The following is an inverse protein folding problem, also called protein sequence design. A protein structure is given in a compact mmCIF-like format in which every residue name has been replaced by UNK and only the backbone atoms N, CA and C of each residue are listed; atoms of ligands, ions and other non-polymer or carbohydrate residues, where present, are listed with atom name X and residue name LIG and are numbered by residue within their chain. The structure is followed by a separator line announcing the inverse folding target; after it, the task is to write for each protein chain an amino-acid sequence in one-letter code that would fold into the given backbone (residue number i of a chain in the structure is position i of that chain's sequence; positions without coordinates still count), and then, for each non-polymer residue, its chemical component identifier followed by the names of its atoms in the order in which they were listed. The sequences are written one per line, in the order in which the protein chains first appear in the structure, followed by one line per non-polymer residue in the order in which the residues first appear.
data_IF_887765971588
#
_entry.id   IF_887765971588
#
_cell.length_a   1.000
_cell.length_b   1.000
_cell.length_c   1.000
_cell.angle_alpha   90.00
_cell.angle_beta   90.00
_cell.angle_gamma   90.00
#
_symmetry.space_group_name_H-M   'P 1'
#
loop_
_entity.id
_entity.type
_entity.pdbx_description
1 polymer ?
#
# COMPACT_ATOMS: atom_id res chain seq x y z
N UNK A 1 21.15 -30.18 -25.61
CA UNK A 1 21.24 -29.56 -24.61
C UNK A 1 20.75 -28.20 -24.06
N UNK A 2 19.80 -28.28 -23.65
CA UNK A 2 18.91 -27.30 -23.61
C UNK A 2 19.08 -26.46 -21.83
N UNK A 3 20.43 -25.53 -22.06
CA UNK A 3 19.97 -25.13 -20.65
C UNK A 3 19.24 -23.99 -20.48
N UNK A 4 17.92 -24.95 -19.61
CA UNK A 4 16.69 -23.55 -19.08
C UNK A 4 17.82 -22.98 -18.15
N UNK A 5 17.57 -21.84 -18.91
CA UNK A 5 18.17 -20.68 -17.63
C UNK A 5 17.12 -20.56 -16.95
N UNK A 6 17.75 -20.91 -14.89
CA UNK A 6 17.10 -21.27 -13.97
C UNK A 6 16.15 -19.44 -14.41
N UNK A 7 15.05 -18.90 -14.28
CA UNK A 7 14.31 -17.27 -13.95
C UNK A 7 15.04 -17.48 -12.62
N UNK A 8 15.50 -15.85 -12.30
CA UNK A 8 16.15 -15.96 -11.07
C UNK A 8 15.01 -16.03 -9.89
N UNK A 9 14.61 -16.72 -9.02
CA UNK A 9 13.48 -16.50 -7.70
C UNK A 9 14.16 -15.89 -6.55
N UNK A 10 13.32 -15.60 -6.32
CA UNK A 10 13.83 -14.87 -5.05
C UNK A 10 13.42 -15.85 -3.86
N UNK A 11 13.98 -16.01 -2.72
CA UNK A 11 13.64 -16.85 -1.94
C UNK A 11 12.77 -16.35 -0.83
N UNK A 12 12.59 -17.04 -0.07
CA UNK A 12 10.76 -16.57 0.68
C UNK A 12 11.44 -15.52 1.22
N UNK A 13 12.42 -15.40 2.64
CA UNK A 13 13.36 -14.05 3.16
C UNK A 13 13.22 -13.31 2.50
N UNK A 14 13.95 -13.33 0.98
CA UNK A 14 14.06 -12.08 0.29
C UNK A 14 12.84 -11.42 0.01
N UNK A 15 11.50 -11.95 -0.32
CA UNK A 15 10.50 -11.60 -0.47
C UNK A 15 9.33 -10.67 0.54
N UNK A 16 10.01 -11.27 1.79
CA UNK A 16 9.68 -10.77 3.29
C UNK A 16 10.84 -9.80 3.12
N UNK A 17 11.90 -9.49 3.32
CA UNK A 17 12.59 -8.29 3.29
C UNK A 17 12.12 -7.09 2.22
N UNK A 18 12.32 -7.58 1.23
CA UNK A 18 11.37 -6.19 0.55
C UNK A 18 10.45 -5.70 0.86
N UNK A 19 9.49 -6.68 1.27
CA UNK A 19 8.08 -6.55 1.96
C UNK A 19 8.12 -5.44 3.04
N UNK A 20 8.98 -6.09 4.26
CA UNK A 20 9.19 -5.33 5.56
C UNK A 20 9.79 -4.14 5.26
N UNK A 21 11.13 -3.82 3.96
CA UNK A 21 11.95 -2.64 4.00
C UNK A 21 10.74 -1.53 3.57
N UNK A 22 9.69 -1.69 2.41
CA UNK A 22 8.44 -1.65 1.60
C UNK A 22 7.64 -0.30 2.56
N UNK A 23 7.20 -1.46 3.62
CA UNK A 23 5.88 -0.87 4.21
C UNK A 23 6.88 -0.30 5.27
N UNK A 24 8.04 0.08 5.95
CA UNK A 24 8.99 0.31 7.00
C UNK A 24 9.15 2.02 6.49
N UNK A 25 9.80 2.37 5.13
CA UNK A 25 10.09 3.22 4.79
C UNK A 25 8.86 4.02 3.96
N UNK A 26 8.03 3.31 3.37
CA UNK A 26 6.98 4.23 3.04
C UNK A 26 6.32 4.26 4.33
N UNK A 27 5.31 3.92 5.13
CA UNK A 27 5.07 3.88 6.54
C UNK A 27 5.53 5.16 7.36
N UNK A 28 6.79 5.11 7.36
CA UNK A 28 7.75 5.95 8.29
C UNK A 28 7.44 7.27 7.02
N UNK A 29 7.32 7.50 6.19
CA UNK A 29 7.64 8.49 5.12
C UNK A 29 6.08 9.00 4.88
N UNK A 30 4.92 8.46 5.24
CA UNK A 30 3.76 9.12 5.20
C UNK A 30 3.29 9.84 6.67
N UNK A 31 3.66 9.07 7.99
CA UNK A 31 3.91 10.45 8.86
C UNK A 31 4.38 11.39 8.62
N UNK A 32 5.77 11.43 8.23
CA UNK A 32 6.52 12.81 8.14
C UNK A 32 5.44 13.84 7.14
N UNK A 33 5.03 13.21 5.75
CA UNK A 33 4.47 13.73 4.73
C UNK A 33 2.35 14.72 5.49
N UNK A 34 2.15 13.73 6.86
CA UNK A 34 0.91 13.82 7.22
C UNK A 34 1.77 15.65 7.89
N UNK A 35 2.70 15.74 8.40
CA UNK A 35 3.18 16.98 9.38
C UNK A 35 3.28 18.00 8.46
N UNK A 36 3.50 18.12 7.08
CA UNK A 36 3.87 18.93 6.06
C UNK A 36 2.19 19.90 6.20
N UNK A 37 2.36 21.10 6.27
CA UNK A 37 0.88 22.08 6.04
C UNK A 37 0.87 22.59 4.59
N UNK A 38 -0.68 22.45 4.27
CA UNK A 38 -0.81 22.65 3.05
C UNK A 38 -0.76 23.76 2.73
N UNK A 39 -0.53 23.86 1.11
CA UNK A 39 0.20 25.93 0.93
C UNK A 39 -1.23 26.15 -0.03
N UNK A 40 -2.13 26.71 0.26
CA UNK A 40 -2.88 27.45 -0.82
C UNK A 40 -2.44 28.97 -1.40
N UNK A 41 -2.12 28.36 -2.97
CA UNK A 41 -1.79 29.17 -3.31
C UNK A 41 -2.68 30.05 -4.52
N UNK A 42 -3.50 30.65 -4.01
CA UNK A 42 -5.43 30.66 -4.94
C UNK A 42 -6.13 30.05 -5.28
N UNK A 43 -6.25 29.78 -6.80
CA UNK A 43 -6.84 28.35 -7.04
C UNK A 43 -6.13 27.43 -7.17
N UNK A 44 -4.69 27.41 -6.80
CA UNK A 44 -4.06 26.35 -7.09
C UNK A 44 -3.60 26.07 -5.45
N UNK A 45 -3.96 24.77 -5.43
CA UNK A 45 -3.34 24.20 -4.02
C UNK A 45 -2.25 23.19 -3.78
N UNK A 46 -1.05 23.58 -3.45
CA UNK A 46 0.03 23.17 -3.34
C UNK A 46 0.14 22.19 -2.17
N UNK A 47 -0.83 20.86 -2.39
CA UNK A 47 -0.64 19.65 -0.97
C UNK A 47 0.26 18.93 -1.38
N UNK A 48 1.07 18.20 -0.56
CA UNK A 48 2.01 17.42 -0.87
C UNK A 48 0.85 15.85 -0.25
N UNK A 49 0.24 15.31 -1.66
CA UNK A 49 -0.88 14.19 -1.31
C UNK A 49 0.01 13.25 -0.73
N UNK A 50 0.98 12.73 -1.24
CA UNK A 50 2.02 11.73 -0.60
C UNK A 50 3.48 11.53 -1.31
N UNK A 51 4.58 10.70 -0.63
CA UNK A 51 5.78 10.37 -1.04
C UNK A 51 5.85 9.51 -2.20
N UNK A 52 5.24 9.48 -2.91
CA UNK A 52 4.55 8.40 -3.90
C UNK A 52 6.31 7.64 -4.90
N UNK A 53 7.39 8.94 -4.66
CA UNK A 53 9.09 8.24 -5.05
C UNK A 53 9.30 7.06 -4.64
N UNK A 54 9.14 7.12 -3.26
CA UNK A 54 9.94 5.63 -2.31
C UNK A 54 9.01 4.63 -2.53
N UNK A 55 7.83 4.01 -2.67
CA UNK A 55 7.25 2.68 -3.19
C UNK A 55 7.32 2.72 -4.67
N UNK A 56 7.54 3.71 -5.68
CA UNK A 56 7.64 3.56 -6.88
C UNK A 56 9.40 3.11 -6.84
N UNK A 57 10.23 3.85 -6.51
CA UNK A 57 11.67 3.28 -6.16
C UNK A 57 11.97 2.19 -5.88
N UNK A 58 11.48 1.56 -5.36
CA UNK A 58 11.45 0.32 -4.53
C UNK A 58 10.55 -0.60 -5.67
N UNK A 59 9.32 -0.38 -5.77
CA UNK A 59 8.57 -1.44 -7.00
C UNK A 59 9.48 -1.43 -8.30
N UNK A 60 10.51 -0.65 -8.95
CA UNK A 60 11.06 -0.60 -9.78
C UNK A 60 12.21 -1.55 -9.56
N UNK A 61 13.35 -1.06 -8.04
CA UNK A 61 14.58 -1.69 -8.01
C UNK A 61 14.26 -3.29 -7.65
N UNK A 62 13.35 -3.35 -6.65
CA UNK A 62 12.71 -4.88 -6.18
C UNK A 62 11.55 -5.71 -6.99
N UNK A 63 11.09 -6.84 -6.49
CA UNK A 63 10.12 -7.40 -6.49
C UNK A 63 8.71 -6.25 -6.61
N UNK A 64 7.99 -5.99 -8.04
CA UNK A 64 7.13 -4.60 -7.94
C UNK A 64 5.68 -5.48 -6.91
N UNK A 65 5.06 -6.66 -6.77
CA UNK A 65 4.44 -6.72 -5.92
C UNK A 65 4.55 -6.97 -4.25
N UNK A 66 6.00 -7.18 -3.79
CA UNK A 66 6.12 -7.37 -3.09
C UNK A 66 6.03 -6.20 -2.15
N UNK A 67 7.06 -5.22 -2.63
CA UNK A 67 7.09 -3.41 -2.68
C UNK A 67 5.59 -2.86 -2.76
N UNK A 68 5.25 -3.46 -4.09
CA UNK A 68 4.06 -2.04 -3.50
C UNK A 68 2.64 -2.88 -2.43
N UNK A 69 2.42 -4.05 -2.08
CA UNK A 69 1.64 -4.46 -1.14
C UNK A 69 2.29 -4.15 0.59
N UNK A 70 3.64 -4.34 0.35
CA UNK A 70 4.38 -3.46 1.61
C UNK A 70 3.98 -2.10 1.81
N UNK A 71 3.72 -1.38 0.95
CA UNK A 71 4.02 0.22 0.99
C UNK A 71 2.33 0.58 1.52
N UNK A 72 1.32 -0.17 0.45
CA UNK A 72 0.58 0.42 0.99
C UNK A 72 -0.10 -0.61 2.66
N UNK A 73 0.42 -1.25 2.87
CA UNK A 73 0.19 -1.90 3.98
C UNK A 73 1.13 -1.16 5.52
N UNK A 74 1.89 -0.37 4.89
CA UNK A 74 2.59 -0.14 6.04
C UNK A 74 2.20 1.99 5.51
N UNK A 75 1.18 2.27 4.63
CA UNK A 75 0.13 3.24 4.85
C UNK A 75 -0.69 3.33 5.73
N UNK A 76 -1.41 1.65 5.33
CA UNK A 76 -2.36 1.63 6.48
C UNK A 76 -1.84 1.60 8.03
N UNK A 77 -0.90 0.93 8.71
CA UNK A 77 -0.70 0.74 9.99
C UNK A 77 -0.08 2.73 10.08
N UNK A 78 0.98 2.88 9.24
CA UNK A 78 1.62 4.47 9.80
C UNK A 78 1.23 5.51 9.75
N UNK A 79 0.47 5.58 8.40
CA UNK A 79 -0.75 6.74 7.96
C UNK A 79 -1.74 6.42 9.02
N UNK A 80 -2.64 5.52 8.90
CA UNK A 80 -3.62 5.77 9.02
C UNK A 80 -4.20 5.07 10.50
N UNK A 81 -3.64 4.20 10.87
CA UNK A 81 -4.24 3.72 12.71
C UNK A 81 -2.99 4.21 13.43
N UNK A 82 -2.05 4.67 13.32
CA UNK A 82 -1.08 5.11 14.07
C UNK A 82 -1.82 6.60 14.85
N UNK A 83 -2.23 7.29 13.33
CA UNK A 83 -2.29 9.10 13.45
C UNK A 83 -3.91 8.61 14.40
N UNK A 84 -4.72 7.29 14.09
CA UNK A 84 -6.22 7.59 14.70
C UNK A 84 -7.27 8.43 13.82
N UNK A 85 -6.50 8.14 12.18
CA UNK A 85 -7.37 8.28 11.49
C UNK A 85 -8.49 7.14 10.62
N UNK A 86 -8.04 6.24 10.72
CA UNK A 86 -8.53 5.09 10.69
C UNK A 86 -9.82 4.68 10.23
N UNK A 87 -10.67 5.34 9.08
CA UNK A 87 -11.93 4.94 8.37
C UNK A 87 -12.47 3.86 8.19
N UNK A 88 -12.14 2.75 8.56
CA UNK A 88 -12.61 1.33 8.31
C UNK A 88 -12.31 0.52 6.74
N UNK A 89 -13.02 0.00 5.93
CA UNK A 89 -13.27 -0.14 4.72
C UNK A 89 -13.26 0.67 3.39
N UNK A 90 -13.25 2.80 3.78
CA UNK A 90 -12.34 2.79 2.52
C UNK A 90 -10.72 3.17 2.94
N UNK A 91 -10.22 2.91 3.75
CA UNK A 91 -8.57 2.35 3.30
C UNK A 91 -8.35 1.13 3.29
N UNK A 92 -9.51 0.21 2.64
CA UNK A 92 -9.21 -0.98 1.95
C UNK A 92 -9.32 -0.44 0.76
N UNK A 93 -10.08 -0.16 -0.03
CA UNK A 93 -9.83 0.97 -1.26
C UNK A 93 -8.85 1.68 -1.74
N UNK A 94 -8.34 2.09 -0.67
CA UNK A 94 -7.04 3.58 -0.75
C UNK A 94 -5.69 1.71 -1.13
N UNK A 95 -6.22 0.80 0.13
CA UNK A 95 -4.59 -0.37 -0.29
C UNK A 95 -5.18 -0.73 -0.95
N UNK A 96 -5.86 -1.09 -2.05
CA UNK A 96 -5.61 -1.52 -3.06
C UNK A 96 -5.78 -1.30 -4.38
N UNK A 97 -6.16 0.21 -4.58
CA UNK A 97 -5.80 1.07 -5.65
C UNK A 97 -4.69 1.84 -5.76
N UNK A 98 -3.70 1.83 -4.29
CA UNK A 98 -2.24 2.04 -4.59
C UNK A 98 -1.34 1.02 -4.57
N UNK A 99 -1.71 -0.54 -4.11
CA UNK A 99 -1.49 -1.57 -4.66
C UNK A 99 -0.83 -1.93 -5.52
N UNK A 100 -1.79 -1.67 -6.32
CA UNK A 100 -2.43 -1.82 -8.24
C UNK A 100 -1.59 -0.80 -8.75
N UNK A 101 -1.59 0.58 -8.61
CA UNK A 101 -1.27 1.41 -9.07
C UNK A 101 0.18 1.55 -9.39
N UNK A 102 0.98 1.18 -7.89
CA UNK A 102 2.30 0.96 -7.65
C UNK A 102 3.07 -0.47 -8.14
N UNK A 103 2.46 -1.59 -7.99
CA UNK A 103 2.52 -2.69 -9.27
C UNK A 103 2.98 -2.35 -10.82
N UNK A 104 1.84 -2.20 -11.25
CA UNK A 104 1.49 -1.55 -12.40
C UNK A 104 2.97 -0.86 -12.88
N UNK A 105 3.05 0.52 -12.49
CA UNK A 105 4.25 1.34 -12.39
C UNK A 105 5.47 0.73 -12.44
N UNK A 106 5.95 -0.36 -11.42
CA UNK A 106 7.07 -1.26 -11.29
C UNK A 106 7.54 -1.96 -12.23
N UNK A 107 6.30 -2.54 -12.71
CA UNK A 107 6.37 -3.70 -13.82
C UNK A 107 6.86 -2.69 -15.06
N UNK A 108 6.50 -1.57 -15.51
CA UNK A 108 6.80 -1.04 -16.27
C UNK A 108 8.13 -0.69 -17.09
N UNK A 109 9.07 -0.30 -15.88
CA UNK A 109 10.11 0.01 -16.00
C UNK A 109 11.25 -1.60 -16.05
N UNK A 110 11.94 -1.87 -17.03
CA UNK A 110 12.62 -2.93 -17.64
C UNK A 110 14.46 -2.55 -17.28
N UNK A 111 14.39 -1.39 -17.56
CA UNK A 111 16.15 -0.83 -17.13
C UNK A 111 15.67 0.15 -16.43
N UNK A 112 16.01 -0.12 -14.98
CA UNK A 112 16.29 1.18 -13.75
C UNK A 112 17.10 2.04 -14.19
N UNK A 113 18.27 1.81 -14.91
CA UNK A 113 19.49 2.82 -15.58
C UNK A 113 18.39 3.60 -16.71
N UNK A 114 17.36 3.59 -16.95
CA UNK A 114 17.00 4.59 -18.22
C UNK A 114 16.05 5.54 -17.71
N UNK A 115 16.56 6.23 -17.51
CA UNK A 115 15.78 7.68 -16.96
C UNK A 115 14.15 7.65 -17.65
N UNK A 116 14.34 8.08 -18.96
CA UNK A 116 13.02 8.13 -19.88
C UNK A 116 12.03 6.65 -19.45
N UNK A 117 12.57 5.71 -19.03
CA UNK A 117 11.43 4.36 -18.68
C UNK A 117 10.99 4.94 -17.25
N UNK A 118 12.00 5.33 -16.38
CA UNK A 118 12.04 5.38 -15.22
C UNK A 118 10.69 6.98 -15.26
N UNK A 119 10.89 7.99 -15.32
CA UNK A 119 9.67 9.18 -15.70
C UNK A 119 8.54 8.91 -16.41
N UNK A 120 8.57 8.01 -17.01
CA UNK A 120 6.83 7.40 -17.49
C UNK A 120 6.39 6.51 -17.02
N UNK A 121 7.13 5.36 -15.48
CA UNK A 121 6.44 5.09 -15.44
C UNK A 121 6.19 5.27 -14.29
N UNK A 122 6.63 6.22 -13.35
CA UNK A 122 6.42 7.10 -12.41
C UNK A 122 4.93 7.64 -12.28
N UNK A 123 5.25 8.59 -13.51
CA UNK A 123 3.65 9.24 -14.10
C UNK A 123 2.83 8.58 -14.43
N UNK A 124 3.12 7.27 -14.83
CA UNK A 124 1.67 6.20 -14.80
C UNK A 124 1.55 6.13 -14.10
N UNK A 125 2.41 5.74 -12.90
CA UNK A 125 2.19 5.33 -11.42
C UNK A 125 1.02 5.95 -10.97
N UNK A 126 1.26 7.39 -10.77
CA UNK A 126 1.11 8.30 -10.20
C UNK A 126 -0.83 8.42 -10.84
N UNK A 127 -0.73 8.52 -12.17
CA UNK A 127 -2.14 8.82 -13.10
C UNK A 127 -3.07 7.25 -13.03
N UNK A 128 -2.48 6.47 -12.77
CA UNK A 128 -3.25 5.08 -12.65
C UNK A 128 -3.87 5.05 -11.14
N UNK A 129 -3.11 5.83 -10.18
CA UNK A 129 -3.39 5.49 -8.82
C UNK A 129 -4.51 6.40 -8.60
N UNK A 130 -4.49 7.80 -8.86
CA UNK A 130 -5.33 8.83 -9.24
C UNK A 130 -6.37 8.79 -9.79
N UNK A 131 -6.41 8.09 -11.14
CA UNK A 131 -7.76 8.03 -11.66
C UNK A 131 -8.84 6.52 -11.22
N UNK A 132 -8.04 6.05 -10.61
CA UNK A 132 -8.80 5.15 -9.66
C UNK A 132 -9.55 5.65 -8.45
N UNK A 133 -8.86 6.44 -7.15
CA UNK A 133 -9.63 7.13 -6.67
C UNK A 133 -10.67 7.98 -6.81
N UNK A 134 -10.11 8.75 -7.92
CA UNK A 134 -11.47 10.06 -8.36
C UNK A 134 -12.57 9.25 -9.06
N UNK A 135 -12.61 8.15 -9.69
CA UNK A 135 -13.20 7.19 -10.27
C UNK A 135 -13.85 6.72 -8.71
N UNK A 136 -13.49 6.59 -7.85
CA UNK A 136 -14.17 5.78 -6.98
C UNK A 136 -14.82 6.68 -6.02
N UNK A 137 -14.30 7.35 -5.76
CA UNK A 137 -14.72 9.19 -4.90
C UNK A 137 -15.91 9.90 -5.77
N UNK A 138 -16.33 9.64 -7.40
CA UNK A 138 -17.40 9.89 -7.64
C UNK A 138 -18.52 8.80 -7.42
N UNK A 139 -17.89 7.88 -7.71
CA UNK A 139 -18.62 6.53 -7.50
C UNK A 139 -19.64 6.33 -6.08
N UNK A 140 -18.52 6.97 -4.90
CA UNK A 140 -19.29 7.04 -3.75
C UNK A 140 -20.34 8.30 -3.69
N UNK A 141 -20.05 9.15 -4.39
CA UNK A 141 -21.15 10.60 -4.56
C UNK A 141 -22.33 9.90 -5.08
N UNK A 142 -22.18 8.99 -5.93
CA UNK A 142 -23.39 8.51 -7.10
C UNK A 142 -24.30 7.24 -6.22
N UNK A 143 -23.56 6.52 -5.59
CA UNK A 143 -24.11 5.45 -4.96
C UNK A 143 -24.79 6.11 -3.59
N UNK A 144 -24.34 7.17 -3.28
CA UNK A 144 -25.18 8.47 -1.87
C UNK A 144 -24.79 7.41 -0.70
N UNK A 145 -23.74 7.13 -0.71
CA UNK A 145 -22.62 6.79 0.43
C UNK A 145 -22.02 7.58 0.98
N UNK A 146 -21.50 8.87 0.38
CA UNK A 146 -20.98 10.18 0.70
C UNK A 146 -22.22 11.21 1.11
N UNK A 147 -22.14 11.95 2.16
CA UNK A 147 -23.02 13.11 2.31
C UNK A 147 -22.97 14.30 2.33
N UNK A 148 -22.29 14.50 0.68
CA UNK A 148 -22.30 16.20 0.70
C UNK A 148 -23.33 16.85 0.98
N UNK A 149 -22.87 17.90 1.92
CA UNK A 149 -24.42 18.57 2.17
C UNK A 149 -24.69 19.14 0.70
N UNK A 150 -26.41 19.17 1.10
CA UNK A 150 -27.24 19.36 0.11
C UNK A 150 -27.21 20.82 -0.79
N UNK A 151 -26.65 20.85 -2.26
CA UNK A 151 -26.62 22.03 -3.67
C UNK A 151 -27.77 20.66 -4.48
N UNK A 152 -28.45 21.52 -5.21
CA UNK A 152 -29.23 21.05 -6.25
C UNK A 152 -27.95 21.12 -7.64
N UNK A 153 -27.11 20.09 -8.38
CA UNK A 153 -25.88 20.04 -9.30
C UNK A 153 -24.86 19.18 -8.71
N UNK A 154 -25.31 18.89 -7.25
CA UNK A 154 -23.70 18.19 -6.82
C UNK A 154 -23.09 16.80 -8.02
N UNK A 155 -23.62 16.07 -8.55
CA UNK A 155 -23.29 15.33 -9.19
C UNK A 155 -22.72 15.59 -10.09
N UNK A 156 -22.79 16.57 -10.82
CA UNK A 156 -22.15 16.96 -12.00
C UNK A 156 -20.65 17.86 -11.88
N UNK A 157 -20.98 18.56 -10.57
CA UNK A 157 -20.05 19.34 -9.65
C UNK A 157 -19.04 18.82 -9.21
N UNK A 158 -19.17 16.96 -8.58
CA UNK A 158 -18.30 16.11 -8.09
C UNK A 158 -17.37 16.01 -8.95
N UNK A 159 -18.00 15.72 -10.16
CA UNK A 159 -17.03 15.25 -11.48
C UNK A 159 -15.69 16.18 -12.01
N UNK A 160 -16.75 17.73 -11.91
CA UNK A 160 -16.28 18.70 -12.36
C UNK A 160 -14.19 19.06 -11.28
N UNK A 161 -15.34 18.99 -9.83
CA UNK A 161 -14.32 19.13 -8.68
C UNK A 161 -12.95 17.91 -8.93
N UNK A 162 -13.72 16.94 -8.77
CA UNK A 162 -12.50 15.37 -8.86
C UNK A 162 -11.37 15.50 -10.61
N UNK A 163 -11.89 15.89 -10.93
CA UNK A 163 -11.49 16.03 -12.58
C UNK A 163 -10.26 17.22 -12.85
N UNK A 164 -10.61 17.83 -12.04
CA UNK A 164 -9.81 19.59 -11.47
C UNK A 164 -8.45 18.83 -10.54
N UNK A 165 -8.59 18.13 -9.40
CA UNK A 165 -7.78 17.57 -7.99
C UNK A 165 -6.67 16.62 -8.82
N UNK A 166 -7.64 15.59 -9.81
CA UNK A 166 -6.65 14.43 -10.43
C UNK A 166 -5.73 15.50 -11.45
N UNK A 167 -6.10 16.31 -11.86
CA UNK A 167 -4.86 16.78 -13.12
C UNK A 167 -4.01 17.17 -12.05
N UNK A 168 -4.66 18.46 -11.36
CA UNK A 168 -3.86 19.16 -10.09
C UNK A 168 -2.42 17.86 -9.52
N UNK A 169 -2.85 16.82 -8.62
CA UNK A 169 -2.03 15.98 -8.20
C UNK A 169 -1.53 15.43 -9.48
N UNK A 170 -1.80 14.83 -10.47
CA UNK A 170 -0.84 14.38 -11.79
C UNK A 170 0.30 15.53 -12.20
N UNK A 171 -0.21 16.52 -12.35
CA UNK A 171 0.69 17.68 -12.48
C UNK A 171 1.81 18.21 -11.49
N UNK A 172 1.18 18.24 -10.85
CA UNK A 172 2.05 19.32 -9.19
C UNK A 172 2.85 18.09 -8.58
N UNK A 173 1.90 17.20 -7.80
CA UNK A 173 2.33 16.02 -7.16
C UNK A 173 3.06 14.58 -7.34
N UNK A 174 2.87 14.58 -8.95
CA UNK A 174 3.11 13.82 -9.52
C UNK A 174 4.61 14.05 -10.17
N UNK A 175 4.57 15.25 -10.67
CA UNK A 175 5.78 15.71 -11.06
C UNK A 175 7.07 15.75 -9.62
N UNK A 176 6.26 16.67 -9.16
CA UNK A 176 7.30 17.26 -8.00
C UNK A 176 7.72 16.01 -6.82
N UNK A 177 7.20 15.23 -6.74
CA UNK A 177 7.36 13.74 -6.18
C UNK A 177 6.89 12.62 -6.19
N UNK A 178 6.69 12.36 -7.23
CA UNK A 178 7.21 11.41 -7.89
C UNK A 178 7.75 11.24 -8.94
N UNK A 179 7.94 12.02 -10.22
CA UNK A 179 8.74 12.24 -11.18
C UNK A 179 10.35 12.36 -10.61
N UNK A 180 10.73 13.39 -10.79
CA UNK A 180 11.93 13.94 -10.24
C UNK A 180 12.37 13.30 -9.60
N UNK A 181 12.14 13.20 -7.90
CA UNK A 181 13.14 12.07 -7.02
C UNK A 181 13.38 10.82 -7.45
N UNK A 182 12.33 10.33 -8.49
CA UNK A 182 12.58 8.16 -8.87
C UNK A 182 13.23 8.31 -10.10
N UNK A 183 13.56 9.50 -10.86
CA UNK A 183 14.30 10.12 -11.96
C UNK A 183 15.50 9.75 -11.93
N UNK A 184 15.36 10.34 -10.31
CA UNK A 184 16.94 10.70 -9.84
C UNK A 184 18.10 9.53 -8.52
N UNK A 185 16.70 9.13 -7.86
CA UNK A 185 17.25 8.04 -7.26
C UNK A 185 17.04 6.89 -7.73
N UNK A 186 16.38 6.60 -8.68
CA UNK A 186 16.37 4.70 -9.26
C UNK A 186 17.59 4.51 -9.73
N UNK A 187 18.13 5.28 -10.64
CA UNK A 187 19.45 5.28 -11.44
C UNK A 187 20.69 4.50 -10.63
N UNK A 188 20.67 5.87 -9.28
CA UNK A 188 21.44 5.75 -8.48
C UNK A 188 21.57 4.78 -7.23
N UNK A 189 20.58 4.36 -6.89
CA UNK A 189 20.33 3.12 -6.04
C UNK A 189 20.68 1.74 -6.87
N UNK A 190 20.19 1.94 -7.56
CA UNK A 190 20.24 0.24 -9.15
C UNK A 190 21.80 0.04 -8.71
N UNK A 191 21.88 -1.37 -8.30
CA UNK A 191 23.17 -2.44 -7.47
C UNK A 191 23.57 -1.52 -6.59
N UNK A 192 23.23 -1.02 -5.39
CA UNK A 192 23.37 -0.58 -4.47
C UNK A 192 23.05 -1.46 -3.30
N UNK A 193 21.27 -1.11 -3.53
CA UNK A 193 20.50 -1.67 -2.28
C UNK A 193 20.34 -3.10 -2.74
N UNK A 194 20.60 -3.31 -3.75
CA UNK A 194 20.27 -4.98 -4.19
C UNK A 194 20.88 -6.16 -3.22
N UNK A 195 22.09 -5.52 -3.60
CA UNK A 195 23.47 -6.71 -3.10
C UNK A 195 23.28 -6.53 -0.94
N UNK A 196 22.79 -5.25 -0.61
CA UNK A 196 22.95 -5.21 0.62
C UNK A 196 21.71 -6.55 1.11
N UNK A 197 20.49 -6.50 0.50
CA UNK A 197 19.66 -7.71 0.56
C UNK A 197 19.57 -8.73 0.35
N UNK A 198 20.87 -9.09 0.19
CA UNK A 198 21.35 -10.31 -0.68
C UNK A 198 20.72 -10.63 -2.24
N UNK A 199 20.10 -10.01 -2.47
CA UNK A 199 19.72 -9.87 -4.22
C UNK A 199 20.91 -9.72 -4.99
N UNK A 200 20.39 -10.50 -6.11
CA UNK A 200 21.18 -10.23 -7.66
C UNK A 200 20.26 -8.41 -7.86
N UNK A 201 20.95 -7.48 -8.25
CA UNK A 201 20.32 -6.52 -8.96
C UNK A 201 19.24 -6.90 -10.35
N UNK A 202 18.26 -5.91 -10.74
CA UNK A 202 17.10 -6.43 -10.98
C UNK A 202 17.28 -6.33 -12.87
N UNK A 203 17.93 -7.13 -13.58
CA UNK A 203 17.71 -7.89 -15.44
C UNK A 203 16.98 -7.50 -15.70
N UNK A 204 17.15 -6.79 -16.77
CA UNK A 204 16.15 -6.13 -18.13
C UNK A 204 15.47 -7.06 -18.73
N UNK A 205 15.99 -8.52 -18.66
CA UNK A 205 15.09 -9.56 -19.16
C UNK A 205 13.92 -10.28 -17.91
N UNK A 206 13.61 -9.77 -16.71
CA UNK A 206 12.64 -10.15 -16.22
C UNK A 206 11.49 -9.23 -16.64
N UNK A 207 10.72 -10.51 -16.97
CA UNK A 207 9.18 -9.82 -16.93
C UNK A 207 7.95 -10.49 -16.25
N UNK A 208 7.92 -8.95 -15.56
CA UNK A 208 6.30 -9.42 -14.54
C UNK A 208 5.40 -9.39 -15.46
N UNK A 209 4.71 -10.73 -15.51
CA UNK A 209 3.38 -10.27 -16.69
C UNK A 209 2.45 -10.18 -15.52
N UNK A 210 1.24 -9.36 -16.05
CA UNK A 210 0.58 -9.31 -15.01
C UNK A 210 -0.66 -10.44 -15.27
N UNK A 211 -0.97 -11.05 -16.28
CA UNK A 211 -1.37 -12.16 -15.84
C UNK A 211 -0.79 -13.65 -16.00
N UNK A 212 0.57 -13.22 -14.72
CA UNK A 212 0.88 -14.42 -14.37
C UNK A 212 1.01 -14.34 -12.60
N UNK A 213 0.81 -12.86 -12.06
CA UNK A 213 0.08 -13.02 -10.81
C UNK A 213 -1.22 -12.72 -10.53
N UNK A 214 -2.04 -12.03 -11.50
CA UNK A 214 -3.61 -11.49 -11.27
C UNK A 214 -3.70 -13.04 -12.16
N UNK A 215 -3.65 -14.25 -11.22
CA UNK A 215 -5.02 -15.66 -11.43
C UNK A 215 -6.09 -14.80 -11.87
N UNK A 216 -7.41 -16.33 -11.89
CA UNK A 216 -7.86 -16.01 -11.63
C UNK A 216 -8.80 -15.99 -10.64
N UNK A 217 -8.16 -17.02 -9.47
CA UNK A 217 -8.37 -16.81 -8.28
C UNK A 217 -8.15 -15.36 -7.15
N UNK A 218 -7.00 -14.36 -7.53
CA UNK A 218 -6.60 -13.85 -7.16
C UNK A 218 -7.97 -12.40 -7.41
N UNK A 219 -7.98 -12.13 -8.73
CA UNK A 219 -9.34 -11.79 -9.56
C UNK A 219 -10.76 -11.59 -8.50
N UNK A 220 -10.86 -13.07 -8.63
CA UNK A 220 -12.25 -13.30 -7.93
C UNK A 220 -11.66 -12.93 -6.25
N UNK A 221 -11.30 -13.16 -5.69
CA UNK A 221 -10.76 -12.76 -4.49
C UNK A 221 -10.85 -11.48 -4.38
N UNK A 222 -10.52 -10.72 -5.17
CA UNK A 222 -10.25 -9.15 -5.15
C UNK A 222 -11.56 -8.64 -5.02
N UNK A 223 -12.29 -8.93 -5.96
CA UNK A 223 -14.12 -8.71 -6.30
C UNK A 223 -15.03 -9.04 -5.32
N UNK A 224 -14.66 -10.03 -4.43
CA UNK A 224 -15.74 -10.37 -3.60
C UNK A 224 -14.90 -9.80 -2.20
N UNK A 225 -13.53 -9.00 -2.08
CA UNK A 225 -13.16 -8.33 -1.45
C UNK A 225 -14.00 -7.46 -0.89
N UNK A 226 -13.71 -6.56 -2.85
CA UNK A 226 -14.27 -5.14 -3.22
C UNK A 226 -15.89 -5.02 -2.81
N UNK A 227 -16.73 -6.13 -3.36
CA UNK A 227 -18.12 -6.18 -2.80
C UNK A 227 -18.33 -5.91 -1.42
N UNK A 228 -17.02 -6.99 -0.33
CA UNK A 228 -17.56 -6.63 0.88
C UNK A 228 -17.23 -5.69 1.50
N UNK A 229 -16.69 -4.71 1.14
CA UNK A 229 -16.10 -3.50 1.28
C UNK A 229 -16.95 -2.55 1.30
N UNK A 230 -17.99 -2.37 -0.06
CA UNK A 230 -18.82 -1.59 -0.26
C UNK A 230 -19.79 -1.76 0.37
N UNK A 231 -20.29 -3.10 0.46
CA UNK A 231 -21.41 -3.59 1.79
C UNK A 231 -20.86 -2.88 2.73
N UNK A 232 -20.27 -3.60 3.45
CA UNK A 232 -20.08 -2.99 4.75
C UNK A 232 -19.52 -1.55 5.16
N UNK A 233 -19.03 -0.62 4.08
CA UNK A 233 -18.95 0.91 4.05
C UNK A 233 -20.50 1.19 3.74
N UNK A 234 -21.27 0.77 2.68
CA UNK A 234 -22.92 1.69 2.77
C UNK A 234 -23.21 0.93 3.91
N UNK A 235 -22.98 -0.01 5.00
CA UNK A 235 -23.85 -0.24 6.28
C UNK A 235 -23.61 0.50 7.07
N UNK A 236 -22.14 1.24 7.41
CA UNK A 236 -21.62 2.09 7.82
C UNK A 236 -22.05 3.32 8.04
N UNK A 237 -22.38 4.35 7.19
CA UNK A 237 -22.68 5.40 6.37
C UNK A 237 -24.62 5.42 6.50
N UNK A 238 -25.15 4.64 6.37
CA UNK A 238 -26.85 4.01 6.30
C UNK A 238 -27.11 3.69 7.95
N UNK A 239 -26.65 4.18 8.92
CA UNK A 239 -26.99 3.70 10.10
C UNK A 239 -26.97 2.61 10.57
N UNK A 240 -26.92 1.46 9.70
CA UNK A 240 -27.09 0.14 9.84
C UNK A 240 -25.73 -0.32 10.25
N UNK A 241 -24.55 0.26 11.24
CA UNK A 241 -23.56 -0.20 10.96
C UNK A 241 -23.44 -1.59 12.19
N UNK A 242 -23.34 -2.55 12.07
CA UNK A 242 -23.41 -3.76 12.25
C UNK A 242 -22.29 -3.67 14.04
N UNK A 243 -21.62 -3.08 13.54
CA UNK A 243 -19.65 -2.66 15.15
C UNK A 243 -19.51 -1.06 14.33
N UNK A 244 -20.20 -0.40 15.57
CA UNK A 244 -19.34 0.79 15.40
C UNK A 244 -18.08 0.43 16.95
N UNK A 245 -16.75 0.27 16.25
CA UNK A 245 -15.75 0.09 16.85
C UNK A 245 -15.22 1.60 17.60
N UNK A 246 -16.31 1.45 18.48
CA UNK A 246 -15.48 2.94 19.27
C UNK A 246 -14.85 2.63 20.26
N UNK A 247 -13.35 3.40 20.23
CA UNK A 247 -12.30 3.30 21.08
C UNK A 247 -13.22 3.26 23.01
N UNK A 248 -14.21 4.30 22.99
CA UNK A 248 -14.78 4.56 24.34
C UNK A 248 -15.35 3.29 25.05
N UNK A 249 -14.85 1.97 24.86
CA UNK A 249 -14.47 1.01 26.00
C UNK A 249 -14.31 1.26 27.46
N UNK A 250 -13.45 2.22 27.45
CA UNK A 250 -12.78 3.07 28.72
C UNK A 250 -14.34 3.83 29.50
N UNK A 251 -14.75 4.40 28.44
CA UNK A 251 -16.13 5.32 29.19
C UNK A 251 -17.04 4.26 29.34
N UNK A 252 -17.27 3.12 28.31
CA UNK A 252 -18.53 2.51 28.76
C UNK A 252 -18.28 1.20 29.74
N UNK A 253 -17.15 0.49 29.93
CA UNK A 253 -16.99 -0.35 31.07
C UNK A 253 -16.47 -0.29 32.12
N UNK A 254 -15.83 1.20 32.11
CA UNK A 254 -14.93 1.46 33.49
C UNK A 254 -13.19 1.01 32.93
N UNK A 255 -12.35 1.72 33.58
CA UNK A 255 -11.32 1.31 33.54
C UNK A 255 -11.02 -0.25 33.77
N UNK A 256 -11.21 -0.63 34.59
CA UNK A 256 -11.46 -2.18 34.90
C UNK A 256 -10.87 -3.01 33.21
N UNK A 257 -11.72 -2.90 32.10
CA UNK A 257 -11.40 -2.87 31.09
C UNK A 257 -9.92 -3.35 30.26
N UNK A 258 -9.64 -2.32 30.54
CA UNK A 258 -7.84 -2.34 30.52
C UNK A 258 -6.95 -3.36 30.57
N UNK A 259 -7.38 -4.22 32.23
CA UNK A 259 -7.19 -5.39 32.61
C UNK A 259 -7.62 -6.42 31.39
N UNK A 260 -8.67 -6.37 30.76
CA UNK A 260 -8.89 -7.75 29.47
C UNK A 260 -8.20 -7.36 28.67
N UNK A 261 -7.60 -6.03 27.83
CA UNK A 261 -6.55 -6.10 26.82
C UNK A 261 -5.43 -6.68 27.12
N UNK A 262 -4.61 -6.01 28.39
CA UNK A 262 -3.65 -6.42 28.86
C UNK A 262 -3.63 -8.18 28.88
N UNK A 263 -5.16 -8.46 29.35
CA UNK A 263 -4.75 -10.29 29.98
C UNK A 263 -5.09 -11.01 28.43
N UNK A 264 -5.35 -10.21 27.32
CA UNK A 264 -5.25 -10.96 26.27
C UNK A 264 -4.35 -10.98 25.69
N UNK A 265 -3.82 -9.75 25.52
CA UNK A 265 -1.69 -9.13 24.74
C UNK A 265 -1.34 -10.48 25.76
N UNK A 266 -0.90 -10.56 27.30
CA UNK A 266 -0.35 -11.47 27.71
C UNK A 266 -0.61 -12.81 27.26
N UNK A 267 -1.53 -13.35 27.25
CA UNK A 267 -2.10 -14.39 26.44
C UNK A 267 -1.62 -15.11 24.82
N UNK A 268 -1.80 -13.96 24.22
CA UNK A 268 -1.21 -13.70 22.83
C UNK A 268 -0.27 -14.27 23.07
N UNK A 269 1.08 -13.35 23.79
CA UNK A 269 2.49 -13.50 24.00
C UNK A 269 3.24 -14.89 24.59
N UNK A 270 2.37 -15.59 25.59
CA UNK A 270 2.63 -16.75 26.53
C UNK A 270 2.21 -17.75 25.56
N UNK A 271 1.13 -17.83 24.46
CA UNK A 271 1.23 -18.88 23.39
C UNK A 271 2.11 -18.79 22.59
N UNK A 272 2.83 -17.69 21.65
CA UNK A 272 3.73 -17.54 21.00
C UNK A 272 4.84 -17.76 21.65
N UNK A 273 5.37 -17.62 22.93
CA UNK A 273 6.67 -18.38 23.36
C UNK A 273 6.38 -19.30 23.54
N UNK A 274 5.23 -20.09 23.90
CA UNK A 274 5.60 -21.62 23.90
C UNK A 274 4.92 -22.56 22.82
N UNK A 275 4.94 -21.58 21.52
CA UNK A 275 4.87 -22.17 20.57
C UNK A 275 6.74 -22.01 19.76
N UNK A 276 7.33 -21.35 20.07
CA UNK A 276 8.67 -21.11 19.37
C UNK A 276 9.42 -21.75 20.63
N UNK A 277 9.36 -22.11 21.71
CA UNK A 277 9.76 -22.89 22.95
C UNK A 277 10.08 -24.59 22.35
N UNK A 278 8.36 -24.89 22.14
CA UNK A 278 8.29 -25.93 21.66
C UNK A 278 8.96 -26.33 19.87
N UNK A 279 8.91 -25.66 18.97
CA UNK A 279 9.22 -25.51 17.59
C UNK A 279 10.78 -25.52 17.84
N UNK A 280 11.87 -24.86 19.26
CA UNK A 280 13.21 -25.07 19.62
C UNK A 280 13.34 -26.51 19.61
N UNK A 281 12.61 -26.72 20.63
CA UNK A 281 13.03 -28.17 21.29
C UNK A 281 12.49 -29.55 19.99
N UNK A 282 11.71 -29.36 19.33
CA UNK A 282 11.84 -30.17 18.10
C UNK A 282 12.62 -30.33 16.97
N UNK A 283 13.10 -29.21 17.08
CA UNK A 283 14.81 -28.78 15.83
C UNK A 283 15.75 -29.28 16.55
N UNK A 284 15.84 -29.00 17.49
CA UNK A 284 17.07 -30.02 18.75
C UNK A 284 17.32 -31.45 18.27
N UNK A 285 15.81 -32.39 18.40
CA UNK A 285 16.06 -33.71 19.05
C UNK A 285 16.24 -34.29 17.65
N UNK A 286 16.43 -33.50 16.20
CA UNK A 286 16.44 -34.41 14.74
C UNK A 286 18.57 -34.49 14.15
N UNK A 287 19.25 -33.65 15.28
CA UNK A 287 20.61 -33.94 14.91
C UNK A 287 21.18 -35.08 15.41
N UNK A 288 20.70 -36.06 15.94
CA UNK A 288 21.72 -37.13 17.06
C UNK A 288 21.38 -38.63 16.56
N UNK A 289 21.23 -38.73 15.20
CA UNK A 289 21.03 -40.20 14.86
C UNK A 289 21.14 -40.46 13.79
N UNK A 290 22.32 -40.44 13.16
CA UNK A 290 23.34 -41.52 12.32
C UNK A 290 24.62 -41.60 12.86
N UNK A 291 24.87 -42.83 13.89
CA UNK A 291 26.25 -43.23 13.82
C UNK A 291 26.10 -44.63 12.93
#
# INVERSE_FOLDING_TARGET
MSLMKQRYVLTQSQKMMVFILSMSLYGLSNMITELIPEFRFGPIELSVEYFAFIPLTLCILFHPLYAAVGASLGEVIFGEIMLGQFGGLGELEKFLAFSLAMFIAGSLVRDPKNRRQVGIAAITGVAIHQMISSMVDIGKVWVGIEELEAVPGLAESVVVIEGVSFLNDVLFSGILFALLPTMYLVPRLYGKIEPLLGMKPRDNKMRYSIGQILGPRVIVLSIVAACGAFIAEFMAESDMALIEWDADFVDTYGDWFIWVSIGAAALVALVTILVMVSRRRNAGGKGVSHG
#
